data_IF_397664541419
#
_entry.id   IF_397664541419
#
_cell.length_a   1.000
_cell.length_b   1.000
_cell.length_c   1.000
_cell.angle_alpha   90.00
_cell.angle_beta   90.00
_cell.angle_gamma   90.00
#
_symmetry.space_group_name_H-M   'P 1'
#
loop_
_entity.id
_entity.type
_entity.pdbx_description
1 polymer ?
#
# COMPACT_ATOMS: atom_id res chain seq x y z
N UNK A 1 9.03 9.41 3.68
CA UNK A 1 9.10 9.07 2.35
C UNK A 1 10.05 10.22 1.84
N UNK A 2 10.41 10.14 0.62
CA UNK A 2 11.63 11.40 0.33
C UNK A 2 12.89 11.18 0.04
N UNK A 3 13.51 10.02 1.09
CA UNK A 3 14.98 9.90 0.62
C UNK A 3 15.75 8.80 -0.25
N UNK A 4 14.87 8.92 -1.43
CA UNK A 4 15.46 8.18 -2.41
C UNK A 4 15.22 6.96 -2.73
N UNK A 5 14.59 6.17 -2.04
CA UNK A 5 14.11 4.61 -2.16
C UNK A 5 14.46 4.01 -4.16
N UNK A 6 13.05 5.21 -5.18
CA UNK A 6 13.82 4.84 -6.27
C UNK A 6 15.21 4.31 -6.76
N UNK A 7 15.84 5.51 -6.22
CA UNK A 7 17.16 5.92 -6.79
C UNK A 7 18.02 4.66 -6.32
N UNK A 8 17.97 4.18 -5.59
CA UNK A 8 18.19 3.19 -4.24
C UNK A 8 18.43 1.92 -4.91
N UNK A 9 17.17 1.73 -5.81
CA UNK A 9 16.49 0.78 -5.78
C UNK A 9 17.15 0.53 -7.52
N UNK A 10 17.03 1.93 -8.48
CA UNK A 10 17.70 1.63 -9.43
C UNK A 10 19.70 1.51 -9.16
N UNK A 11 20.05 1.86 -8.57
CA UNK A 11 21.39 1.62 -8.27
C UNK A 11 21.61 -0.18 -8.05
N UNK A 12 20.86 -0.28 -7.04
CA UNK A 12 21.04 -1.75 -6.80
C UNK A 12 20.54 -2.67 -8.01
N UNK A 13 19.93 -2.56 -9.08
CA UNK A 13 19.69 -3.40 -10.41
C UNK A 13 20.94 -3.18 -11.17
N UNK A 14 21.47 -2.03 -11.06
CA UNK A 14 23.05 -1.39 -11.73
C UNK A 14 24.05 -2.38 -11.81
N UNK A 15 24.35 -2.67 -10.17
CA UNK A 15 25.28 -2.98 -9.42
C UNK A 15 25.35 -4.36 -9.67
N UNK A 16 24.16 -4.94 -9.71
CA UNK A 16 24.14 -6.60 -10.10
C UNK A 16 23.95 -7.08 -11.22
N UNK A 17 23.41 -5.88 -12.18
CA UNK A 17 23.85 -6.26 -13.84
C UNK A 17 25.27 -6.51 -13.82
N UNK A 18 26.23 -5.41 -13.76
CA UNK A 18 27.73 -5.69 -13.39
C UNK A 18 28.07 -7.08 -13.07
N UNK A 19 27.40 -7.25 -12.18
CA UNK A 19 27.97 -8.52 -11.33
C UNK A 19 27.80 -9.78 -12.29
N UNK A 20 26.73 -9.91 -12.90
CA UNK A 20 25.83 -10.71 -13.64
C UNK A 20 26.68 -11.12 -15.12
N UNK A 21 27.13 -9.86 -15.41
CA UNK A 21 27.36 -10.38 -16.82
C UNK A 21 29.15 -11.00 -16.61
N UNK A 22 30.09 -10.82 -15.37
CA UNK A 22 30.80 -11.73 -15.00
C UNK A 22 30.37 -13.60 -14.65
N UNK A 23 28.88 -13.74 -14.52
CA UNK A 23 28.15 -14.76 -14.70
C UNK A 23 27.22 -15.24 -15.83
N UNK A 24 27.05 -15.30 -16.90
CA UNK A 24 25.91 -15.40 -17.42
C UNK A 24 24.74 -15.85 -17.42
N UNK A 25 25.09 -17.54 -16.98
CA UNK A 25 23.87 -18.39 -16.71
C UNK A 25 22.90 -17.84 -15.45
N UNK A 26 23.10 -16.58 -14.73
CA UNK A 26 21.82 -16.08 -13.75
C UNK A 26 20.91 -14.69 -14.88
N UNK A 27 21.05 -14.67 -15.69
CA UNK A 27 20.81 -12.68 -16.64
C UNK A 27 19.92 -13.43 -16.55
N UNK A 28 18.86 -13.11 -15.59
CA UNK A 28 16.73 -13.27 -15.70
C UNK A 28 16.88 -11.48 -15.08
N UNK A 29 15.25 -10.73 -15.61
CA UNK A 29 15.21 -9.67 -15.54
C UNK A 29 14.90 -9.26 -14.12
N UNK A 30 14.91 -8.25 -13.71
CA UNK A 30 13.97 -7.83 -12.48
C UNK A 30 12.63 -6.80 -12.90
N UNK A 31 11.86 -7.02 -12.33
CA UNK A 31 10.53 -6.59 -11.89
C UNK A 31 10.15 -5.78 -11.08
N UNK A 32 9.55 -4.50 -11.38
CA UNK A 32 9.00 -3.91 -11.19
C UNK A 32 7.86 -3.23 -10.97
N UNK A 33 7.35 -4.43 -9.67
CA UNK A 33 5.50 -3.62 -9.28
C UNK A 33 5.00 -2.71 -8.86
N UNK A 34 4.57 -1.76 -9.00
CA UNK A 34 3.91 -0.51 -8.76
C UNK A 34 2.18 0.11 -9.19
N UNK A 35 1.63 1.11 -8.18
CA UNK A 35 0.75 1.38 -8.53
C UNK A 35 0.53 2.48 -10.05
N UNK A 36 -0.46 2.34 -10.88
CA UNK A 36 -0.35 2.63 -12.15
C UNK A 36 0.38 4.06 -12.62
N UNK A 37 -0.07 4.91 -11.17
CA UNK A 37 0.35 6.26 -11.29
C UNK A 37 1.92 6.58 -11.15
N UNK A 38 2.50 5.22 -10.96
CA UNK A 38 4.29 5.66 -10.64
C UNK A 38 4.93 4.89 -12.08
N UNK A 39 4.06 3.79 -12.97
CA UNK A 39 5.33 3.32 -14.04
C UNK A 39 5.77 4.05 -15.32
N UNK A 40 5.41 5.67 -15.52
CA UNK A 40 5.70 6.32 -15.90
C UNK A 40 6.65 7.28 -15.02
N UNK A 41 6.82 7.73 -13.90
CA UNK A 41 8.00 8.01 -12.92
C UNK A 41 8.75 7.00 -13.16
N UNK A 42 8.82 5.60 -12.62
CA UNK A 42 9.61 4.63 -12.97
C UNK A 42 10.18 4.70 -13.44
N UNK A 43 9.99 4.54 -15.13
CA UNK A 43 10.75 4.93 -16.15
C UNK A 43 11.61 6.34 -16.43
N UNK A 44 10.89 7.22 -16.12
CA UNK A 44 11.69 8.40 -16.41
C UNK A 44 12.89 8.50 -15.89
N UNK A 45 13.13 7.74 -14.29
CA UNK A 45 13.94 7.55 -13.09
C UNK A 45 15.07 7.18 -13.73
N UNK A 46 14.44 5.71 -14.58
CA UNK A 46 15.65 4.68 -14.95
C UNK A 46 16.55 5.26 -16.19
N UNK A 47 15.64 6.07 -16.95
CA UNK A 47 16.09 6.98 -18.20
C UNK A 47 16.91 8.13 -17.64
N UNK A 48 16.72 8.47 -16.15
CA UNK A 48 17.37 9.51 -15.92
C UNK A 48 18.93 9.21 -15.08
N UNK A 49 18.61 8.49 -14.00
CA UNK A 49 19.62 8.14 -13.74
C UNK A 49 20.36 6.97 -14.11
N UNK A 50 19.93 6.04 -15.09
CA UNK A 50 21.17 4.90 -15.62
C UNK A 50 21.61 5.23 -17.10
N UNK A 51 21.91 6.77 -16.97
CA UNK A 51 22.28 7.40 -18.69
C UNK A 51 23.66 6.54 -18.96
N UNK A 52 23.97 6.23 -17.98
CA UNK A 52 26.13 6.09 -18.09
C UNK A 52 26.04 4.66 -18.14
N UNK A 53 24.86 3.67 -17.95
CA UNK A 53 24.71 2.27 -18.34
C UNK A 53 23.80 1.37 -19.05
N UNK A 54 23.79 0.45 -19.42
CA UNK A 54 22.79 -0.04 -20.32
C UNK A 54 21.42 -0.88 -19.56
N UNK A 55 21.30 -0.01 -18.66
CA UNK A 55 19.67 -0.31 -18.37
C UNK A 55 18.49 -0.33 -18.86
N UNK A 56 18.12 -1.41 -19.94
CA UNK A 56 17.00 -1.45 -20.59
C UNK A 56 16.03 -1.62 -20.04
N UNK A 57 15.04 -0.94 -19.57
CA UNK A 57 13.29 -0.71 -18.62
C UNK A 57 12.42 -0.60 -20.09
N UNK A 58 11.18 -1.93 -19.94
CA UNK A 58 9.89 -1.64 -20.83
C UNK A 58 9.21 -1.58 -19.78
N UNK A 59 8.19 -1.47 -20.32
CA UNK A 59 6.41 -1.20 -19.26
C UNK A 59 5.86 -2.08 -20.13
N UNK A 60 5.34 -3.26 -19.22
CA UNK A 60 4.71 -4.13 -19.29
C UNK A 60 3.43 -4.10 -18.89
N UNK A 61 2.08 -3.58 -19.93
CA UNK A 61 0.71 -3.46 -19.69
C UNK A 61 0.07 -3.87 -20.85
N UNK A 62 -1.07 -4.83 -20.46
CA UNK A 62 -1.95 -5.72 -21.45
C UNK A 62 -2.87 -4.55 -22.11
N UNK A 63 -2.57 -3.92 -23.36
CA UNK A 63 -3.59 -3.33 -23.96
C UNK A 63 -4.28 -4.43 -25.23
N UNK A 64 -5.69 -4.72 -25.47
CA UNK A 64 -5.75 -5.55 -26.23
C UNK A 64 -4.97 -5.28 -27.51
N UNK A 65 -3.94 -4.99 -28.12
CA UNK A 65 -3.51 -5.17 -29.41
C UNK A 65 -2.11 -5.31 -29.35
N UNK A 66 -0.97 -5.73 -28.16
CA UNK A 66 -0.47 -5.90 -28.49
C UNK A 66 0.89 -6.94 -27.02
N UNK A 67 0.71 -8.18 -27.43
CA UNK A 67 1.22 -9.00 -26.29
C UNK A 67 2.52 -9.37 -26.59
N UNK A 68 2.99 -8.62 -25.52
CA UNK A 68 4.98 -9.09 -25.52
C UNK A 68 5.10 -10.38 -24.93
N UNK A 69 5.85 -11.00 -25.91
CA UNK A 69 6.34 -12.86 -25.42
C UNK A 69 7.33 -12.91 -24.92
N UNK A 70 7.18 -13.66 -24.00
CA UNK A 70 8.39 -14.11 -22.92
C UNK A 70 10.00 -13.95 -23.57
N UNK A 71 9.81 -14.49 -25.06
CA UNK A 71 11.45 -14.03 -25.51
C UNK A 71 11.33 -12.54 -25.64
N UNK A 72 10.27 -11.51 -25.66
CA UNK A 72 10.78 -10.13 -25.77
C UNK A 72 10.93 -9.40 -23.83
N UNK A 73 11.08 -10.14 -23.68
CA UNK A 73 10.46 -9.64 -22.00
C UNK A 73 12.51 -9.35 -21.51
N UNK A 74 12.62 -11.30 -21.97
CA UNK A 74 13.91 -11.74 -21.63
C UNK A 74 14.91 -10.81 -22.29
N UNK A 75 14.84 -9.84 -23.26
CA UNK A 75 15.10 -8.68 -23.81
C UNK A 75 16.04 -7.20 -22.81
N UNK A 76 15.08 -7.65 -22.10
CA UNK A 76 15.19 -5.96 -21.20
C UNK A 76 15.85 -6.28 -19.90
N UNK A 77 16.30 -5.47 -19.39
CA UNK A 77 16.51 -5.93 -18.11
C UNK A 77 15.53 -5.33 -16.87
N UNK A 78 14.98 -4.69 -17.14
CA UNK A 78 14.15 -4.30 -15.83
C UNK A 78 12.55 -4.06 -16.71
N UNK A 79 11.54 -4.76 -16.19
CA UNK A 79 9.98 -4.68 -16.16
C UNK A 79 8.59 -4.49 -15.81
N UNK A 80 8.71 -2.87 -15.91
CA UNK A 80 7.68 -2.43 -14.92
C UNK A 80 6.07 -2.44 -15.48
N UNK A 81 5.17 -2.80 -14.37
CA UNK A 81 4.71 -3.13 -14.38
C UNK A 81 3.02 -2.60 -12.94
N UNK A 82 2.12 -2.78 -13.45
CA UNK A 82 1.13 -2.40 -12.07
C UNK A 82 0.72 -3.99 -11.66
N UNK A 83 0.13 -3.65 -10.08
CA UNK A 83 -0.83 -4.98 -9.31
C UNK A 83 -2.03 -5.09 -10.02
N UNK A 84 -3.20 -4.65 -10.55
CA UNK A 84 -4.18 -4.36 -11.72
C UNK A 84 -3.39 -5.43 -12.05
N UNK A 85 -2.64 -4.97 -12.95
CA UNK A 85 -2.10 -6.27 -14.35
C UNK A 85 -1.45 -7.32 -14.12
N UNK A 86 -1.17 -7.69 -13.19
CA UNK A 86 -0.41 -8.78 -12.01
C UNK A 86 -1.49 -9.60 -11.96
N UNK A 87 -2.75 -9.06 -11.32
CA UNK A 87 -3.96 -9.66 -10.47
C UNK A 87 -4.61 -9.74 -11.85
N UNK A 88 -4.63 -9.20 -13.05
CA UNK A 88 -5.51 -9.30 -14.18
C UNK A 88 -4.73 -10.99 -15.04
N UNK A 89 -3.77 -10.85 -15.27
CA UNK A 89 -2.64 -11.71 -15.94
C UNK A 89 -3.35 -12.63 -14.67
N UNK A 90 -3.32 -13.25 -13.87
CA UNK A 90 -3.02 -14.38 -12.43
C UNK A 90 -5.00 -14.65 -12.47
N UNK A 91 -5.89 -13.87 -12.56
CA UNK A 91 -7.34 -14.56 -13.18
C UNK A 91 -7.10 -15.17 -14.55
N UNK A 92 -6.47 -14.46 -15.37
CA UNK A 92 -6.58 -15.14 -16.50
C UNK A 92 -6.17 -16.41 -16.61
N UNK A 93 -5.16 -17.12 -15.95
CA UNK A 93 -4.15 -18.13 -15.72
C UNK A 93 -5.00 -19.54 -15.57
N UNK A 94 -6.21 -19.58 -15.23
CA UNK A 94 -7.18 -20.40 -15.06
C UNK A 94 -7.98 -20.83 -16.92
N UNK A 95 -7.76 -19.56 -17.58
CA UNK A 95 -8.38 -20.07 -18.91
C UNK A 95 -7.02 -20.15 -19.53
N UNK A 96 -5.80 -19.81 -19.61
CA UNK A 96 -4.56 -19.63 -20.21
C UNK A 96 -3.24 -19.55 -19.58
N UNK A 97 -2.29 -20.18 -19.29
CA UNK A 97 -1.09 -20.01 -18.90
C UNK A 97 -0.32 -18.55 -18.73
N UNK A 98 -0.54 -17.59 -18.36
CA UNK A 98 0.33 -16.70 -18.50
C UNK A 98 2.03 -16.99 -17.97
N UNK A 99 2.64 -16.82 -19.02
CA UNK A 99 4.13 -16.64 -18.93
C UNK A 99 4.63 -15.80 -17.94
N UNK A 100 4.04 -14.56 -17.54
CA UNK A 100 4.99 -14.16 -16.44
C UNK A 100 4.66 -14.89 -15.30
N UNK A 101 4.32 -15.34 -15.26
CA UNK A 101 4.43 -16.72 -13.59
C UNK A 101 5.19 -17.66 -13.86
N UNK A 102 5.91 -17.87 -15.72
CA UNK A 102 6.59 -19.01 -15.64
C UNK A 102 8.62 -18.70 -15.55
N UNK A 103 8.35 -17.24 -15.43
CA UNK A 103 9.68 -16.70 -15.81
C UNK A 103 10.11 -16.67 -14.43
N UNK A 104 11.58 -17.20 -14.06
CA UNK A 104 12.12 -17.32 -12.81
C UNK A 104 12.74 -15.41 -12.65
N UNK A 105 11.87 -14.86 -11.62
CA UNK A 105 12.79 -13.39 -12.31
C UNK A 105 13.91 -13.40 -11.38
N UNK A 106 15.07 -12.34 -11.40
CA UNK A 106 16.19 -12.47 -10.75
C UNK A 106 15.46 -11.67 -9.19
N UNK A 107 14.85 -10.68 -9.74
CA UNK A 107 14.13 -9.70 -8.51
C UNK A 107 13.05 -9.01 -8.98
N UNK A 108 12.02 -9.17 -8.01
CA UNK A 108 10.70 -8.69 -8.12
C UNK A 108 10.77 -7.37 -7.01
N UNK A 109 10.26 -6.09 -7.30
CA UNK A 109 10.28 -4.53 -6.42
C UNK A 109 9.03 -4.25 -6.31
N UNK A 110 8.65 -4.49 -5.11
CA UNK A 110 7.14 -3.70 -4.81
C UNK A 110 7.36 -2.22 -4.54
N UNK A 111 6.94 -1.31 -5.28
CA UNK A 111 6.53 -0.09 -5.01
C UNK A 111 5.36 -0.02 -4.10
N UNK A 112 5.20 0.93 -3.02
CA UNK A 112 4.12 1.06 -2.43
C UNK A 112 3.75 -0.14 -2.05
N UNK A 113 4.74 -1.29 -1.27
CA UNK A 113 3.89 -2.44 -0.82
C UNK A 113 2.72 -2.35 -0.16
N UNK A 114 2.40 -1.65 0.38
CA UNK A 114 0.61 -1.85 1.32
C UNK A 114 -0.29 -2.40 0.66
N UNK A 115 -0.46 -2.37 -0.63
CA UNK A 115 -1.08 -3.33 -1.50
C UNK A 115 -1.26 -4.56 -0.94
N UNK A 116 -0.16 -5.12 -1.06
CA UNK A 116 -0.01 -6.65 -0.22
C UNK A 116 -0.31 -7.03 0.64
N UNK A 117 -0.45 -6.40 1.96
CA UNK A 117 -0.57 -6.08 3.16
C UNK A 117 -1.97 -7.44 3.84
N UNK A 118 -2.86 -7.54 2.92
CA UNK A 118 -4.11 -8.34 3.17
C UNK A 118 -3.70 -9.28 2.49
N UNK A 119 -3.47 -10.17 3.07
CA UNK A 119 -2.65 -12.14 2.28
C UNK A 119 -4.02 -12.77 1.75
N UNK A 120 -5.70 -12.33 2.08
CA UNK A 120 -6.47 -12.79 1.30
C UNK A 120 -7.34 -12.00 -0.20
N UNK A 121 -6.34 -10.96 -0.31
CA UNK A 121 -6.92 -10.36 -1.83
C UNK A 121 -6.45 -11.33 -2.87
N UNK A 122 -6.71 -11.17 -3.57
CA UNK A 122 -6.45 -11.35 -4.90
C UNK A 122 -4.87 -11.30 -5.35
N UNK A 123 -4.83 -10.04 -5.20
CA UNK A 123 -3.68 -9.13 -5.47
C UNK A 123 -2.36 -9.36 -4.84
N UNK A 124 -2.83 -10.32 -3.39
CA UNK A 124 -1.60 -10.76 -2.57
C UNK A 124 -1.10 -12.34 -3.10
N UNK A 125 -2.38 -12.89 -3.52
CA UNK A 125 -2.30 -14.74 -4.17
C UNK A 125 -1.59 -14.13 -5.51
N UNK A 126 -1.75 -13.41 -6.12
CA UNK A 126 -1.19 -12.95 -7.99
C UNK A 126 0.06 -12.89 -7.56
N UNK A 127 0.56 -11.63 -6.54
CA UNK A 127 2.24 -11.67 -6.43
C UNK A 127 2.31 -12.82 -5.45
N UNK A 128 2.31 -13.18 -4.70
CA UNK A 128 2.90 -14.34 -3.83
C UNK A 128 3.50 -15.79 -5.05
N UNK A 129 2.50 -15.50 -6.18
CA UNK A 129 2.72 -16.82 -7.22
C UNK A 129 3.38 -16.39 -8.80
N UNK A 130 4.58 -15.72 -8.37
CA UNK A 130 5.43 -14.68 -8.59
C UNK A 130 6.57 -15.50 -8.19
N UNK A 131 7.12 -16.32 -9.22
CA UNK A 131 9.01 -17.11 -9.11
C UNK A 131 9.57 -16.28 -8.89
N UNK A 132 10.57 -16.21 -8.06
CA UNK A 132 11.93 -15.43 -7.92
C UNK A 132 12.79 -15.70 -6.72
N UNK A 133 14.25 -14.78 -6.92
CA UNK A 133 15.04 -15.27 -6.54
C UNK A 133 15.75 -14.13 -5.51
N UNK A 134 14.89 -13.10 -5.42
CA UNK A 134 15.07 -11.93 -4.63
C UNK A 134 13.68 -11.10 -4.90
N UNK A 135 13.26 -10.69 -3.26
CA UNK A 135 11.75 -10.23 -3.20
C UNK A 135 11.93 -8.64 -2.21
N UNK A 136 11.86 -7.51 -3.28
CA UNK A 136 12.16 -6.16 -2.29
C UNK A 136 10.68 -5.46 -1.78
N UNK A 137 10.44 -5.01 -0.70
CA UNK A 137 9.19 -4.26 -0.86
C UNK A 137 9.51 -2.84 -0.29
N UNK A 138 9.33 -2.21 -0.85
CA UNK A 138 9.52 -0.40 -0.89
C UNK A 138 8.29 0.49 -0.49
N UNK A 139 8.23 0.83 0.93
CA UNK A 139 7.10 1.81 0.78
C UNK A 139 7.70 2.37 1.89
N UNK A 140 6.83 3.73 2.52
CA UNK A 140 6.77 4.82 3.49
C UNK A 140 6.28 4.42 4.86
N UNK A 141 5.11 3.86 5.19
CA UNK A 141 4.58 2.93 6.44
C UNK A 141 4.25 1.77 6.37
N UNK A 142 5.01 0.83 6.88
CA UNK A 142 5.03 -0.48 6.79
C UNK A 142 3.69 -0.97 7.58
N UNK A 143 3.36 -0.03 8.55
CA UNK A 143 2.11 -0.59 9.41
C UNK A 143 0.76 0.72 8.66
N UNK A 144 -0.24 0.20 8.05
CA UNK A 144 -1.32 1.07 7.80
C UNK A 144 -2.71 1.20 8.83
N UNK A 145 -2.92 0.04 8.87
CA UNK A 145 -4.35 -0.55 9.64
C UNK A 145 -3.89 -0.94 10.87
N UNK A 146 -3.45 -2.37 10.86
CA UNK A 146 -3.38 -3.14 11.79
C UNK A 146 -1.63 -3.70 11.49
N UNK A 147 -1.63 -4.79 12.64
CA UNK A 147 -0.28 -5.38 12.70
C UNK A 147 0.27 -6.63 12.06
N UNK A 148 -1.21 -7.12 11.47
CA UNK A 148 -1.42 -8.30 10.28
C UNK A 148 -0.84 -7.63 8.75
N UNK A 149 -1.24 -6.15 8.52
CA UNK A 149 -0.19 -5.91 7.60
C UNK A 149 0.78 -6.22 7.29
N UNK A 150 2.11 -6.52 8.30
CA UNK A 150 3.43 -7.24 8.20
C UNK A 150 3.41 -8.69 7.73
N UNK A 151 2.20 -9.36 8.15
CA UNK A 151 2.59 -10.67 8.00
C UNK A 151 2.18 -10.68 6.40
N UNK A 152 1.40 -10.12 5.99
CA UNK A 152 1.48 -10.39 4.22
C UNK A 152 2.74 -9.80 3.59
N UNK A 153 3.30 -8.90 3.90
CA UNK A 153 5.02 -7.87 3.28
C UNK A 153 5.78 -9.61 4.12
N UNK A 154 5.84 -9.62 5.29
CA UNK A 154 6.47 -10.54 5.50
C UNK A 154 6.54 -12.27 4.54
N UNK A 155 5.72 -12.20 4.26
CA UNK A 155 4.98 -13.34 3.71
C UNK A 155 5.77 -13.82 2.28
N UNK A 156 5.48 -12.25 1.59
CA UNK A 156 6.40 -12.49 0.18
C UNK A 156 7.60 -12.56 0.65
N UNK A 157 8.32 -11.26 1.03
CA UNK A 157 9.35 -11.35 1.03
C UNK A 157 10.74 -12.93 1.69
N UNK A 158 9.98 -13.83 2.32
CA UNK A 158 10.04 -14.92 3.07
C UNK A 158 9.89 -16.40 2.21
N UNK A 159 9.23 -15.85 0.82
CA UNK A 159 9.06 -17.40 0.23
C UNK A 159 9.72 -17.53 -1.32
N UNK A 160 10.86 -16.57 -1.52
CA UNK A 160 11.43 -16.65 -2.42
C UNK A 160 12.16 -17.89 -2.85
N UNK A 161 12.25 -18.93 -1.86
CA UNK A 161 13.14 -20.14 -1.19
C UNK A 161 12.02 -21.32 -0.94
N UNK A 162 11.35 -21.53 -0.53
CA UNK A 162 10.47 -22.25 0.48
C UNK A 162 9.81 -23.09 -0.15
N UNK A 163 9.67 -24.72 -0.54
CA UNK A 163 8.16 -24.75 -0.73
C UNK A 163 6.97 -25.33 0.55
N UNK A 164 7.41 -24.93 0.88
CA UNK A 164 6.78 -24.85 2.84
C UNK A 164 6.05 -23.45 2.49
N UNK A 165 5.16 -23.03 2.97
CA UNK A 165 4.68 -21.71 3.39
C UNK A 165 4.43 -21.58 5.04
N UNK A 166 6.13 -21.21 5.27
CA UNK A 166 5.87 -20.89 6.65
C UNK A 166 5.14 -19.88 6.98
N UNK A 167 3.83 -20.46 8.33
CA UNK A 167 3.49 -19.86 8.74
C UNK A 167 4.43 -19.00 9.57
N UNK A 168 3.92 -17.78 9.53
CA UNK A 168 4.93 -16.49 10.46
C UNK A 168 3.66 -15.94 11.33
N UNK A 169 2.66 -16.60 11.22
CA UNK A 169 1.77 -15.41 12.38
C UNK A 169 1.53 -15.96 13.58
N UNK A 170 1.72 -17.48 14.20
CA UNK A 170 2.16 -18.05 14.91
C UNK A 170 3.24 -16.80 16.25
N UNK A 171 4.70 -16.92 15.11
CA UNK A 171 5.64 -16.16 15.55
C UNK A 171 5.80 -14.62 16.26
N UNK A 172 5.52 -14.08 14.60
CA UNK A 172 5.09 -12.42 15.14
C UNK A 172 3.65 -12.40 15.91
N UNK A 173 2.69 -13.21 16.25
CA UNK A 173 2.03 -12.60 16.90
C UNK A 173 1.49 -13.15 18.22
N UNK A 174 2.24 -14.16 18.64
CA UNK A 174 2.35 -14.62 20.07
C UNK A 174 3.74 -13.77 20.80
N UNK A 175 4.67 -13.30 20.06
CA UNK A 175 5.52 -11.74 20.53
C UNK A 175 4.63 -10.73 20.95
N UNK A 176 3.55 -10.36 20.18
CA UNK A 176 2.69 -8.78 20.17
C UNK A 176 1.86 -9.37 21.62
N UNK A 177 0.93 -10.20 21.42
CA UNK A 177 0.38 -11.05 22.82
C UNK A 177 0.50 -10.78 24.27
N UNK A 178 2.06 -11.28 24.24
CA UNK A 178 2.69 -11.52 25.26
C UNK A 178 3.18 -10.20 25.72
N UNK A 179 2.94 -9.13 25.34
CA UNK A 179 4.07 -7.80 25.21
C UNK A 179 5.49 -8.15 24.85
N UNK A 180 6.35 -8.90 24.71
CA UNK A 180 7.66 -9.33 24.48
C UNK A 180 8.19 -8.96 22.94
N UNK A 181 8.18 -7.94 22.97
CA UNK A 181 8.49 -7.33 21.43
C UNK A 181 9.83 -7.61 20.77
N UNK A 182 10.82 -8.36 21.86
CA UNK A 182 12.58 -8.79 21.04
C UNK A 182 12.42 -9.47 20.10
N UNK A 183 11.48 -10.96 19.59
CA UNK A 183 11.23 -11.42 18.66
C UNK A 183 10.99 -10.13 17.51
N UNK A 184 9.84 -10.01 17.71
CA UNK A 184 9.44 -8.89 16.08
C UNK A 184 10.62 -7.58 16.07
N UNK A 185 10.95 -7.13 17.05
CA UNK A 185 11.95 -6.00 16.84
C UNK A 185 13.45 -7.08 16.01
N UNK A 186 13.99 -8.31 16.51
CA UNK A 186 14.92 -9.20 15.95
C UNK A 186 14.30 -9.34 14.28
N UNK A 187 13.40 -9.63 14.09
CA UNK A 187 12.76 -9.84 12.83
C UNK A 187 12.77 -8.52 11.79
N UNK A 188 12.28 -7.87 12.72
CA UNK A 188 11.97 -6.45 11.76
C UNK A 188 13.40 -5.86 11.07
N UNK A 189 14.79 -6.10 12.22
CA UNK A 189 15.99 -6.01 12.52
C UNK A 189 16.56 -6.17 11.45
N UNK A 190 16.27 -7.68 10.77
CA UNK A 190 16.88 -8.30 9.75
C UNK A 190 15.97 -8.03 8.31
N UNK A 191 14.67 -7.79 8.52
CA UNK A 191 13.95 -8.06 7.16
C UNK A 191 13.62 -6.34 6.62
N UNK A 192 14.16 -5.33 7.36
CA UNK A 192 13.63 -4.25 7.04
C UNK A 192 14.79 -3.27 7.22
N UNK A 193 15.29 -2.52 6.53
CA UNK A 193 16.22 -1.05 6.46
C UNK A 193 15.30 -0.24 6.91
N UNK A 194 15.25 0.51 8.23
CA UNK A 194 14.70 1.45 8.00
C UNK A 194 14.78 3.22 8.39
N UNK A 195 15.01 4.26 7.74
CA UNK A 195 15.56 5.70 7.31
C UNK A 195 14.60 6.65 7.79
N UNK A 196 14.89 7.40 8.93
CA UNK A 196 13.91 8.64 8.97
C UNK A 196 14.87 9.92 8.63
N UNK A 197 14.32 10.92 8.38
CA UNK A 197 14.64 12.02 7.97
C UNK A 197 15.16 12.99 8.97
N UNK A 198 15.10 13.28 10.48
CA UNK A 198 15.75 13.20 11.62
C UNK A 198 17.00 13.00 11.37
N UNK A 199 17.73 11.19 11.12
CA UNK A 199 18.81 10.54 10.78
C UNK A 199 19.54 10.83 9.98
N UNK A 200 19.21 11.99 9.26
CA UNK A 200 20.12 11.95 7.52
C UNK A 200 20.30 12.97 6.62
N UNK A 201 19.40 14.34 7.72
CA UNK A 201 18.80 15.83 7.25
C UNK A 201 19.02 16.71 7.99
N UNK A 202 19.99 17.40 8.59
CA UNK A 202 20.46 18.09 9.44
C UNK A 202 19.37 19.24 9.20
N UNK A 203 19.07 19.65 7.71
CA UNK A 203 18.74 21.28 7.54
C UNK A 203 17.50 20.94 6.91
N UNK A 204 16.51 20.05 7.20
CA UNK A 204 15.55 20.23 7.02
C UNK A 204 14.12 21.21 7.31
N UNK A 205 13.51 22.26 6.81
CA UNK A 205 12.37 23.16 7.41
C UNK A 205 11.56 21.83 8.41
N UNK A 206 11.02 22.78 9.66
CA UNK A 206 10.50 22.35 10.36
C UNK A 206 8.81 22.23 9.94
N UNK A 207 8.12 20.77 10.54
CA UNK A 207 6.67 20.64 9.72
C UNK A 207 5.62 21.49 10.61
N UNK A 208 5.26 22.61 10.39
CA UNK A 208 4.23 23.04 11.12
C UNK A 208 3.20 22.39 10.70
N UNK A 209 1.97 22.31 11.45
CA UNK A 209 0.50 21.45 11.48
C UNK A 209 -0.02 22.72 11.52
N UNK A 210 -0.97 23.40 10.73
CA UNK A 210 -2.37 24.30 11.01
C UNK A 210 -3.30 23.44 10.56
N UNK A 211 -3.77 23.49 11.40
CA UNK A 211 -5.12 23.13 11.88
C UNK A 211 -6.55 24.14 12.06
N UNK A 212 -6.96 24.25 11.33
CA UNK A 212 -8.01 24.99 10.67
C UNK A 212 -9.62 24.42 10.11
N UNK A 213 -10.53 24.46 11.55
CA UNK A 213 -11.60 23.67 11.97
C UNK A 213 -12.59 24.86 10.38
N UNK A 214 -13.29 23.31 10.51
CA UNK A 214 -14.72 23.29 9.30
C UNK A 214 -15.76 22.74 9.81
N UNK A 215 -17.09 23.13 9.82
CA UNK A 215 -18.34 23.00 10.60
C UNK A 215 -19.36 22.66 9.59
N UNK A 216 -20.28 23.56 9.31
CA UNK A 216 -21.45 23.06 8.56
C UNK A 216 -21.65 24.96 8.27
N UNK A 217 -22.18 24.56 6.63
CA UNK A 217 -22.62 25.80 5.87
C UNK A 217 -24.46 25.77 6.60
N UNK A 218 -25.09 26.86 6.93
CA UNK A 218 -26.54 26.65 7.25
C UNK A 218 -27.43 25.49 6.98
N UNK A 219 -27.35 25.36 5.54
CA UNK A 219 -27.82 23.73 4.70
C UNK A 219 -27.29 22.37 4.90
N UNK A 220 -25.62 22.63 5.67
CA UNK A 220 -25.47 21.57 5.63
C UNK A 220 -25.47 21.62 7.28
N UNK A 221 -25.93 21.85 8.04
CA UNK A 221 -26.12 22.43 9.39
C UNK A 221 -27.48 21.77 9.74
N UNK A 222 -28.42 22.27 8.92
CA UNK A 222 -29.81 21.37 8.48
C UNK A 222 -29.72 19.81 8.66
N UNK A 223 -29.32 19.73 7.25
CA UNK A 223 -28.80 18.68 7.05
C UNK A 223 -28.29 17.54 8.47
N UNK A 224 -27.50 18.03 9.18
CA UNK A 224 -26.88 17.04 10.27
C UNK A 224 -27.68 16.94 11.53
N UNK A 225 -28.51 18.02 11.63
CA UNK A 225 -29.20 18.25 12.93
C UNK A 225 -30.58 17.22 12.60
N UNK A 226 -30.78 17.39 11.50
CA UNK A 226 -32.35 16.21 10.95
C UNK A 226 -31.83 14.97 10.86
N UNK A 227 -30.46 14.41 10.37
CA UNK A 227 -29.58 13.18 10.46
C UNK A 227 -29.63 12.66 11.95
N UNK A 228 -28.99 13.08 13.17
CA UNK A 228 -28.63 13.72 14.21
C UNK A 228 -30.08 13.32 15.18
N UNK A 229 -31.41 14.06 14.85
CA UNK A 229 -32.50 13.66 15.52
C UNK A 229 -33.34 11.93 14.91
N UNK A 230 -33.03 11.86 13.49
CA UNK A 230 -33.40 10.57 13.07
C UNK A 230 -32.26 9.91 14.28
N UNK A 231 -31.41 9.66 14.21
CA UNK A 231 -30.57 8.86 15.21
C UNK A 231 -30.97 8.94 16.77
N UNK A 232 -30.93 10.24 16.89
CA UNK A 232 -31.78 10.47 18.57
C UNK A 232 -33.21 9.39 18.71
N UNK A 233 -33.88 9.49 17.47
CA UNK A 233 -35.62 9.23 17.57
C UNK A 233 -35.43 7.82 17.36
N UNK A 234 -34.45 7.17 16.78
CA UNK A 234 -34.39 5.48 17.15
C UNK A 234 -34.00 5.19 18.07
N UNK A 235 -32.94 5.81 19.01
CA UNK A 235 -32.48 5.48 20.55
C UNK A 235 -33.36 5.27 21.10
N UNK A 236 -34.61 5.88 21.13
CA UNK A 236 -36.04 5.92 21.79
C UNK A 236 -36.75 4.88 21.70
N UNK A 237 -36.62 4.08 21.14
CA UNK A 237 -37.26 2.50 20.76
C UNK A 237 -36.44 1.36 21.00
N UNK A 238 -35.45 1.27 20.99
CA UNK A 238 -34.59 0.19 21.38
C UNK A 238 -33.41 0.87 23.04
N UNK A 239 -34.17 0.41 24.05
CA UNK A 239 -33.75 0.91 25.42
C UNK A 239 -32.24 0.29 26.01
N UNK A 240 -31.57 -0.85 25.03
CA UNK A 240 -30.40 -1.77 25.48
C UNK A 240 -29.25 -1.32 24.99
N UNK A 241 -28.32 -1.17 25.63
CA UNK A 241 -26.99 -0.97 25.49
C UNK A 241 -26.40 -0.60 24.50
N UNK A 242 -25.63 0.56 24.74
CA UNK A 242 -24.98 1.79 23.76
C UNK A 242 -23.98 0.90 23.19
N UNK A 243 -23.62 -0.30 23.45
CA UNK A 243 -22.87 -1.10 22.97
C UNK A 243 -23.10 -2.00 22.38
N UNK A 244 -24.33 -2.54 22.02
CA UNK A 244 -24.94 -3.50 21.04
C UNK A 244 -25.33 -2.52 20.15
N UNK A 245 -25.83 -1.52 20.17
CA UNK A 245 -26.38 -0.38 19.23
C UNK A 245 -25.54 -0.04 18.27
N UNK A 246 -23.72 -0.15 18.59
CA UNK A 246 -22.74 -0.37 17.99
C UNK A 246 -22.29 -1.39 17.10
N UNK A 247 -22.63 -2.50 17.81
CA UNK A 247 -22.82 -3.77 17.30
C UNK A 247 -23.37 -3.55 16.34
N UNK A 248 -24.67 -2.98 15.84
CA UNK A 248 -25.78 -3.61 15.02
C UNK A 248 -24.99 -2.83 14.19
N UNK A 249 -24.72 -3.57 12.59
CA UNK A 249 -24.73 -3.40 11.19
C UNK A 249 -25.38 -2.28 10.86
N UNK A 250 -26.79 -2.40 11.14
CA UNK A 250 -27.42 -0.76 10.47
C UNK A 250 -27.24 0.32 11.13
N UNK A 251 -27.39 0.54 12.03
CA UNK A 251 -26.24 2.24 12.51
C UNK A 251 -24.71 2.52 12.59
N UNK A 252 -24.29 1.54 12.03
CA UNK A 252 -22.79 1.70 11.47
C UNK A 252 -22.69 1.83 9.93
N UNK A 253 -23.26 1.44 9.40
CA UNK A 253 -24.33 2.07 7.74
C UNK A 253 -24.31 3.21 8.23
N UNK A 254 -25.50 3.27 8.74
CA UNK A 254 -25.99 4.59 8.75
C UNK A 254 -25.32 6.07 8.67
N UNK A 255 -24.81 5.74 10.18
CA UNK A 255 -23.44 6.46 10.45
C UNK A 255 -22.46 7.18 9.36
N UNK A 256 -21.70 5.90 8.84
CA UNK A 256 -20.86 5.85 7.93
C UNK A 256 -21.46 6.58 6.60
N UNK A 257 -22.19 6.47 6.39
CA UNK A 257 -23.22 6.74 5.21
C UNK A 257 -23.37 8.16 5.08
N UNK A 258 -23.82 8.63 5.99
CA UNK A 258 -24.03 9.68 6.65
C UNK A 258 -22.88 10.47 6.88
N UNK A 259 -21.83 10.43 7.58
CA UNK A 259 -20.34 11.01 6.90
C UNK A 259 -19.42 10.89 5.50
N UNK A 260 -20.07 9.48 4.89
CA UNK A 260 -19.47 9.16 3.45
C UNK A 260 -20.24 11.12 2.63
N UNK A 261 -21.67 11.25 3.20
CA UNK A 261 -22.31 12.41 2.24
C UNK A 261 -21.52 13.70 2.84
N UNK A 262 -21.87 13.53 4.17
CA UNK A 262 -21.12 15.24 4.23
C UNK A 262 -20.11 15.61 3.66
N UNK A 263 -18.64 14.29 4.19
CA UNK A 263 -18.06 14.75 3.44
C UNK A 263 -17.86 14.63 1.52
N UNK A 264 -18.58 14.10 0.82
CA UNK A 264 -19.12 14.14 -0.56
C UNK A 264 -19.48 15.66 -0.63
N UNK A 265 -20.46 16.35 0.72
CA UNK A 265 -21.25 17.71 0.11
C UNK A 265 -19.97 18.67 0.20
N UNK A 266 -19.13 18.98 1.41
CA UNK A 266 -18.19 19.54 1.65
C UNK A 266 -17.05 19.29 0.52
N UNK A 267 -16.68 18.68 -0.05
CA UNK A 267 -16.00 18.44 -1.22
C UNK A 267 -16.25 18.86 -2.59
N UNK A 268 -17.87 18.94 -2.75
CA UNK A 268 -18.34 19.53 -3.76
C UNK A 268 -18.68 20.42 -4.36
N UNK A 269 -18.34 21.70 -3.08
CA UNK A 269 -18.71 23.34 -3.06
C UNK A 269 -17.07 23.69 -3.47
N UNK A 270 -16.32 23.43 -4.13
CA UNK A 270 -15.00 24.27 -3.77
C UNK A 270 -14.92 24.69 -5.77
N UNK A 271 -15.44 25.27 -5.98
CA UNK A 271 -15.61 26.20 -7.05
C UNK A 271 -15.74 27.95 -7.18
N UNK A 272 -16.09 27.96 -5.31
CA UNK A 272 -16.07 29.35 -5.15
C UNK A 272 -15.49 29.39 -3.35
N UNK A 273 -14.68 30.41 -2.94
CA UNK A 273 -14.50 30.95 -1.73
C UNK A 273 -13.77 29.92 -0.31
N UNK A 274 -12.39 29.94 -0.51
CA UNK A 274 -12.06 29.00 0.56
C UNK A 274 -12.53 29.85 2.11
N UNK A 275 -13.71 28.85 2.73
CA UNK A 275 -14.07 30.01 4.31
C UNK A 275 -13.80 28.94 5.59
N UNK A 276 -13.44 29.90 6.47
CA UNK A 276 -12.62 29.13 7.64
C UNK A 276 -13.19 29.98 9.27
N UNK A 277 -13.41 29.01 9.86
CA UNK A 277 -14.26 28.42 11.37
C UNK A 277 -14.01 27.93 12.45
N UNK A 278 -14.63 27.82 13.26
CA UNK A 278 -14.40 27.86 14.68
C UNK A 278 -14.82 26.11 15.69
N UNK A 279 -14.52 25.94 16.77
CA UNK A 279 -14.67 24.81 17.54
C UNK A 279 -15.48 24.87 17.96
N UNK A 280 -16.53 25.52 18.58
CA UNK A 280 -17.24 24.52 19.38
C UNK A 280 -18.16 23.36 19.31
N UNK A 281 -18.14 23.01 18.34
CA UNK A 281 -19.21 21.85 18.06
C UNK A 281 -18.56 20.17 18.14
N UNK A 282 -17.21 20.05 17.71
CA UNK A 282 -16.41 19.27 17.57
C UNK A 282 -15.82 18.50 18.45
N UNK A 283 -16.02 19.47 19.97
CA UNK A 283 -15.08 18.37 20.75
C UNK A 283 -16.18 17.49 21.67
N UNK A 284 -17.55 17.30 21.51
CA UNK A 284 -18.73 16.40 21.69
C UNK A 284 -18.52 15.11 21.08
N UNK A 285 -17.86 14.88 19.72
CA UNK A 285 -17.45 13.95 19.05
C UNK A 285 -16.50 13.21 19.33
N UNK A 286 -15.18 13.70 19.33
CA UNK A 286 -13.87 13.48 19.84
C UNK A 286 -14.04 12.68 20.69
N UNK A 287 -14.92 13.16 21.79
CA UNK A 287 -14.64 12.23 23.24
C UNK A 287 -15.74 10.72 23.35
N UNK A 288 -16.24 10.91 22.30
CA UNK A 288 -17.26 9.86 22.05
C UNK A 288 -16.40 8.35 21.97
N UNK A 289 -15.06 8.75 21.22
CA UNK A 289 -14.19 7.61 20.52
C UNK A 289 -12.97 7.29 20.92
N UNK A 290 -12.60 7.96 22.29
CA UNK A 290 -11.89 7.80 23.14
C UNK A 290 -12.13 6.76 24.11
N UNK A 291 -13.73 6.06 24.54
CA UNK A 291 -14.06 5.23 25.49
C UNK A 291 -15.02 4.22 24.78
N UNK A 292 -14.67 3.90 24.18
CA UNK A 292 -15.11 2.86 23.60
C UNK A 292 -14.22 1.94 22.83
#
# INVERSE_FOLDING_TARGET
MGLGKTIQAIALIGTSKERMIANPHRATPTMIICPPRLITNWKSEISKHAQAGPLHAKIYHRPTHYTLSEADILKYDIIITSYNTITQEFKQTHTSTSFIFQINWHRIILDEAHYICSQYTTTHCAINSLLSSCQICLMGTPIHNTIYDLLGIISFITQPQSPNQYNWSPFLLSSLSKGCNDNFHLALRHLSLRHTKTTHLESLPTISHHYELLPLNPTMQQAYSTLYEELLSSKAKDQENFSEILASFKYVVTITSCLTQLRRRTGKTTRAGALRITPQQSHKLLCMWKHA
#
